data_IF_003628480478
#
_entry.id   IF_003628480478
#
_cell.length_a   1.000
_cell.length_b   1.000
_cell.length_c   1.000
_cell.angle_alpha   90.00
_cell.angle_beta   90.00
_cell.angle_gamma   90.00
#
_symmetry.space_group_name_H-M   'P 1'
#
loop_
_entity.id
_entity.type
_entity.pdbx_description
1 polymer ?
#
# COMPACT_ATOMS: atom_id res chain seq x y z
N UNK A 1 -15.73 -8.98 -4.62
CA UNK A 1 -14.87 -8.12 -4.06
C UNK A 1 -13.44 -8.12 -4.07
N UNK A 2 -12.59 -7.69 -4.51
CA UNK A 2 -10.79 -7.23 -5.15
C UNK A 2 -9.93 -7.28 -3.64
N UNK A 3 -9.43 -8.33 -3.36
CA UNK A 3 -8.67 -8.38 -2.57
C UNK A 3 -7.35 -7.30 -2.16
N UNK A 4 -6.95 -6.33 -1.30
CA UNK A 4 -5.48 -5.85 -1.52
C UNK A 4 -4.30 -6.12 -1.75
N UNK A 5 -4.10 -5.40 -2.67
CA UNK A 5 -2.45 -6.22 -3.31
C UNK A 5 -1.22 -5.40 -2.51
N UNK A 6 -0.80 -5.95 -2.22
CA UNK A 6 1.02 -5.52 -1.10
C UNK A 6 1.83 -5.80 -2.07
N UNK A 7 2.59 -4.59 -2.45
CA UNK A 7 3.93 -4.70 -3.32
C UNK A 7 5.20 -4.77 -2.33
N UNK A 8 5.99 -5.05 -2.63
CA UNK A 8 7.43 -5.14 -2.02
C UNK A 8 8.51 -5.07 -2.78
N UNK A 9 9.48 -3.49 -2.80
CA UNK A 9 10.32 -3.23 -4.13
C UNK A 9 11.41 -4.28 -3.38
N UNK A 10 12.15 -4.95 -4.35
CA UNK A 10 12.90 -6.38 -4.53
C UNK A 10 14.08 -5.37 -4.80
N UNK A 11 14.34 -4.47 -5.34
CA UNK A 11 15.80 -3.87 -5.64
C UNK A 11 15.99 -2.52 -4.56
N UNK A 12 15.63 -2.87 -3.86
CA UNK A 12 15.86 -1.48 -2.64
C UNK A 12 17.28 -1.71 -1.92
N UNK A 13 18.24 -0.67 -2.05
CA UNK A 13 19.27 -1.23 -1.33
C UNK A 13 19.61 -2.33 -0.48
N UNK A 14 18.57 -1.79 0.26
CA UNK A 14 18.83 -2.66 2.18
C UNK A 14 17.47 -3.29 1.75
N UNK A 15 17.09 -4.63 0.95
CA UNK A 15 15.81 -4.91 0.71
C UNK A 15 16.11 -6.07 1.63
N UNK A 16 15.16 -6.34 2.95
CA UNK A 16 14.88 -7.96 3.17
C UNK A 16 14.58 -8.92 2.26
N UNK A 17 14.91 -9.71 1.88
CA UNK A 17 14.47 -10.94 1.46
C UNK A 17 13.63 -11.97 2.16
N UNK A 18 13.72 -10.97 3.24
CA UNK A 18 12.89 -12.64 3.90
C UNK A 18 11.41 -11.83 4.28
N UNK A 19 11.50 -10.70 4.22
CA UNK A 19 10.10 -9.66 4.95
C UNK A 19 8.96 -10.16 4.01
N UNK A 20 9.14 -10.39 2.88
CA UNK A 20 7.52 -11.13 2.00
C UNK A 20 7.32 -12.28 2.59
N UNK A 21 7.90 -13.21 2.98
CA UNK A 21 7.77 -14.62 3.46
C UNK A 21 6.87 -14.28 4.93
N UNK A 22 7.57 -13.28 5.74
CA UNK A 22 7.38 -13.09 7.25
C UNK A 22 6.51 -12.27 7.18
N UNK A 23 5.84 -11.42 5.85
CA UNK A 23 4.24 -10.50 5.87
C UNK A 23 3.20 -11.54 5.65
N UNK A 24 3.55 -12.68 4.42
CA UNK A 24 2.50 -13.52 4.12
C UNK A 24 2.17 -13.99 5.22
N UNK A 25 3.10 -14.72 6.30
CA UNK A 25 2.79 -15.65 7.05
C UNK A 25 2.09 -14.52 8.38
N UNK A 26 2.60 -13.60 8.35
CA UNK A 26 1.74 -12.70 9.62
C UNK A 26 0.29 -12.61 9.02
N UNK A 27 0.28 -12.32 8.12
CA UNK A 27 -1.61 -12.05 7.16
C UNK A 27 -2.29 -13.27 7.07
N UNK A 28 -1.33 -14.64 7.10
CA UNK A 28 -2.16 -15.59 7.54
C UNK A 28 -2.85 -16.03 9.00
N UNK A 29 -2.03 -15.27 10.07
CA UNK A 29 -1.57 -15.38 11.52
C UNK A 29 -3.20 -14.68 11.78
N UNK A 30 -3.18 -13.21 11.08
CA UNK A 30 -4.47 -12.29 11.23
C UNK A 30 -5.63 -12.64 10.99
N UNK A 31 -5.44 -13.54 10.08
CA UNK A 31 -7.07 -13.81 9.01
C UNK A 31 -6.83 -12.71 7.90
N UNK A 32 -6.39 -12.41 7.51
CA UNK A 32 -6.40 -11.02 6.53
C UNK A 32 -6.26 -11.72 5.11
N UNK A 33 -7.38 -11.26 4.18
CA UNK A 33 -7.11 -11.75 2.96
C UNK A 33 -6.48 -10.77 1.89
N UNK A 34 -5.27 -10.96 1.83
CA UNK A 34 -4.23 -10.20 1.02
C UNK A 34 -3.63 -10.82 -0.18
N UNK A 35 -3.20 -10.25 -1.23
CA UNK A 35 -2.48 -10.68 -1.89
C UNK A 35 -0.79 -10.24 -1.58
N UNK A 36 0.29 -11.10 -1.44
CA UNK A 36 1.68 -10.41 -1.38
C UNK A 36 2.41 -10.58 -2.61
N UNK A 37 2.81 -9.65 -3.18
CA UNK A 37 4.11 -9.73 -4.11
C UNK A 37 5.15 -8.71 -4.20
N UNK A 38 5.99 -9.29 -5.24
CA UNK A 38 7.46 -8.51 -4.87
C UNK A 38 7.62 -7.95 -6.15
N UNK A 39 7.94 -6.70 -6.70
CA UNK A 39 8.30 -5.57 -7.69
C UNK A 39 9.49 -4.85 -7.78
N UNK A 40 9.87 -4.93 -9.00
CA UNK A 40 11.24 -4.57 -9.16
C UNK A 40 11.71 -3.10 -8.80
N UNK A 41 11.15 -2.29 -8.93
CA UNK A 41 11.57 -0.93 -8.24
C UNK A 41 10.22 0.23 -8.24
N UNK A 42 10.08 0.69 -7.30
CA UNK A 42 9.01 1.13 -6.66
C UNK A 42 9.69 3.03 -6.78
N UNK A 43 10.93 3.06 -7.27
CA UNK A 43 11.83 4.60 -7.01
C UNK A 43 11.54 5.33 -5.50
N UNK A 44 11.61 4.22 -4.32
CA UNK A 44 11.45 4.62 -3.22
C UNK A 44 12.98 4.39 -2.40
N UNK A 45 13.93 4.26 -3.23
CA UNK A 45 15.21 4.33 -2.71
C UNK A 45 15.40 5.34 -1.62
N UNK A 46 15.22 6.60 -1.97
CA UNK A 46 15.56 7.57 -0.07
C UNK A 46 15.12 6.74 0.65
N UNK A 47 14.11 6.27 0.94
CA UNK A 47 13.35 5.35 1.92
C UNK A 47 13.02 4.19 2.13
N UNK A 48 14.34 3.41 1.82
CA UNK A 48 13.91 2.02 1.55
C UNK A 48 13.59 1.24 3.14
N UNK A 49 13.22 -0.31 2.77
CA UNK A 49 12.42 -0.42 1.90
C UNK A 49 10.90 -0.51 2.06
N UNK A 50 10.51 -0.55 0.72
CA UNK A 50 9.19 0.18 0.49
C UNK A 50 8.35 -0.59 0.14
N UNK A 51 7.12 -0.12 0.84
CA UNK A 51 5.75 -1.37 0.70
C UNK A 51 4.62 -0.52 0.03
N UNK A 52 4.13 -0.77 -0.69
CA UNK A 52 3.17 -0.42 -1.44
C UNK A 52 1.44 -1.26 -1.27
N UNK A 53 0.65 -0.42 -0.52
CA UNK A 53 -0.92 -0.93 -0.69
C UNK A 53 -2.01 -0.27 -1.57
N UNK A 54 -2.37 -0.83 -2.56
CA UNK A 54 -3.01 -1.04 -3.80
C UNK A 54 -5.11 -1.76 -3.76
N UNK A 55 -5.85 -0.95 -3.70
CA UNK A 55 -6.76 -1.92 -4.11
C UNK A 55 -7.73 -1.30 -5.17
N UNK A 56 -8.32 -1.57 -6.19
CA UNK A 56 -9.37 -1.59 -6.92
C UNK A 56 -10.22 -0.28 -6.38
N UNK A 57 -10.69 0.97 -6.20
CA UNK A 57 -11.45 1.70 -5.73
C UNK A 57 -11.09 2.69 -4.39
N UNK A 58 -10.07 2.53 -4.17
CA UNK A 58 -9.13 2.88 -3.47
C UNK A 58 -8.24 3.39 -3.06
N UNK A 59 -8.10 4.93 -2.06
CA UNK A 59 -6.41 5.64 -2.21
C UNK A 59 -5.69 4.42 -2.10
N UNK A 60 -4.66 4.15 -2.26
CA UNK A 60 -3.42 3.79 -2.43
C UNK A 60 -1.78 4.46 -1.45
N UNK A 61 -1.67 3.44 -1.09
CA UNK A 61 -0.44 3.96 0.01
C UNK A 61 0.62 3.42 -0.10
N UNK A 62 2.06 4.02 0.39
CA UNK A 62 3.54 3.74 -0.23
C UNK A 62 4.14 4.45 0.92
N UNK A 63 4.59 3.28 1.47
CA UNK A 63 5.40 3.02 2.88
C UNK A 63 6.75 2.87 2.70
N UNK A 64 7.89 3.64 3.71
CA UNK A 64 9.27 3.11 3.46
C UNK A 64 9.75 3.20 4.12
N UNK A 65 11.28 2.29 5.04
CA UNK A 65 12.01 2.27 5.98
C UNK A 65 11.42 0.90 6.48
N UNK A 66 10.16 0.09 5.31
CA UNK A 66 9.88 -1.36 6.30
C UNK A 66 10.34 -2.12 6.70
N UNK A 67 10.49 -2.52 7.69
CA UNK A 67 11.01 -3.48 8.50
C UNK A 67 10.18 -4.28 9.07
N UNK A 68 10.77 -5.88 9.87
CA UNK A 68 9.62 -7.01 10.03
C UNK A 68 9.30 -6.57 11.52
N UNK A 69 9.99 -5.81 12.09
CA UNK A 69 9.23 -4.57 13.09
C UNK A 69 8.05 -4.39 13.19
N UNK A 70 7.69 -3.82 12.13
CA UNK A 70 6.47 -3.02 11.59
C UNK A 70 5.36 -4.46 11.25
N UNK A 71 5.12 -4.72 11.10
CA UNK A 71 4.59 -6.36 10.91
C UNK A 71 2.77 -5.88 11.38
N UNK A 72 3.00 -5.77 13.04
CA UNK A 72 2.00 -5.56 13.75
C UNK A 72 1.10 -3.91 13.31
N UNK A 73 1.98 -3.13 13.19
CA UNK A 73 1.57 -2.02 12.42
C UNK A 73 0.38 -2.26 10.89
N UNK A 74 1.37 -3.13 9.97
CA UNK A 74 1.08 -2.90 9.28
C UNK A 74 -0.10 -3.89 8.80
N UNK A 75 -0.02 -4.93 9.79
CA UNK A 75 -1.61 -5.73 10.21
C UNK A 75 -2.75 -4.34 10.48
N UNK A 76 -2.29 -3.70 11.30
CA UNK A 76 -3.61 -3.16 11.89
C UNK A 76 -3.84 -1.97 10.84
N UNK A 77 -3.47 -1.25 9.71
CA UNK A 77 -3.59 -0.82 8.79
C UNK A 77 -4.00 -0.95 8.06
N UNK A 78 -4.32 -2.66 7.44
CA UNK A 78 -4.97 -3.43 6.99
C UNK A 78 -6.19 -4.24 7.06
N UNK A 79 -6.44 -3.83 8.24
CA UNK A 79 -7.64 -3.96 9.06
C UNK A 79 -8.23 -2.66 8.97
N UNK A 80 -7.56 -1.10 9.33
CA UNK A 80 -8.56 0.00 9.00
C UNK A 80 -8.97 -0.22 7.51
N UNK A 81 -7.66 0.35 6.50
CA UNK A 81 -7.86 0.08 5.25
C UNK A 81 -9.29 -0.83 4.75
N UNK A 82 -8.92 -2.06 5.34
CA UNK A 82 -10.05 -2.83 4.70
C UNK A 82 -11.88 -2.39 4.96
N UNK A 83 -11.97 -1.99 6.52
CA UNK A 83 -13.19 -1.23 6.68
C UNK A 83 -13.12 0.21 6.28
N UNK A 84 -12.51 0.87 6.02
CA UNK A 84 -12.78 2.30 5.29
C UNK A 84 -13.60 1.55 3.61
N UNK A 85 -14.41 2.36 2.86
CA UNK A 85 -14.80 1.71 2.08
C UNK A 85 -13.98 2.81 0.60
N UNK A 86 -13.46 3.52 0.69
CA UNK A 86 -12.19 4.61 0.33
C UNK A 86 -10.78 4.24 -0.04
N UNK A 87 -10.52 3.15 1.49
CA UNK A 87 -9.57 2.94 1.99
C UNK A 87 -8.63 4.00 2.76
N UNK A 88 -9.59 5.27 2.69
CA UNK A 88 -8.75 6.46 3.68
C UNK A 88 -8.71 6.16 5.08
N UNK A 89 -7.47 6.11 5.85
CA UNK A 89 -7.79 5.63 7.00
C UNK A 89 -7.18 7.42 7.65
N UNK A 90 -8.06 7.76 8.68
CA UNK A 90 -8.56 9.22 8.74
C UNK A 90 -7.53 9.18 10.84
N UNK A 91 -7.77 7.76 11.17
CA UNK A 91 -6.85 7.94 12.14
C UNK A 91 -5.98 7.19 12.33
N UNK A 92 -4.17 7.74 12.14
CA UNK A 92 -3.16 6.67 11.75
C UNK A 92 -2.81 6.84 13.08
N UNK A 93 -3.18 6.89 14.30
CA UNK A 93 -2.42 6.95 15.80
C UNK A 93 -2.26 5.68 15.63
N UNK A 94 -3.18 4.31 15.84
CA UNK A 94 -3.47 3.22 16.05
C UNK A 94 -2.03 2.07 15.34
N UNK A 95 -1.20 3.35 14.45
CA UNK A 95 -0.34 2.52 13.05
C UNK A 95 0.81 2.97 13.86
N UNK A 96 1.29 2.98 14.92
CA UNK A 96 2.16 3.45 15.80
C UNK A 96 3.54 4.40 14.75
N UNK A 97 4.81 3.39 14.77
CA UNK A 97 5.65 4.23 14.08
C UNK A 97 5.18 3.90 12.32
N UNK A 98 4.84 3.49 12.18
CA UNK A 98 4.34 3.22 10.63
C UNK A 98 3.28 4.35 9.83
N UNK A 99 2.89 5.45 10.69
CA UNK A 99 1.96 6.31 10.46
C UNK A 99 3.29 7.66 10.09
N UNK A 100 4.46 7.53 10.16
CA UNK A 100 5.36 8.43 9.96
C UNK A 100 6.15 7.93 9.12
N UNK A 101 6.09 6.78 8.42
CA UNK A 101 6.51 6.10 7.68
C UNK A 101 5.94 5.97 6.18
N UNK A 102 4.61 6.72 6.37
CA UNK A 102 4.48 7.37 5.02
C UNK A 102 4.49 7.74 3.96
N UNK A 103 4.62 7.31 3.11
CA UNK A 103 5.34 8.71 1.77
C UNK A 103 4.37 9.19 1.22
N UNK A 104 3.04 8.61 0.64
CA UNK A 104 2.45 9.15 -0.32
C UNK A 104 1.20 8.28 0.12
N UNK A 105 0.22 8.89 -0.43
CA UNK A 105 -1.13 8.83 -0.70
C UNK A 105 -1.98 9.26 -2.07
N UNK A 106 -2.31 8.09 -2.78
CA UNK A 106 -2.58 8.51 -4.09
C UNK A 106 -3.83 8.31 -4.08
N UNK A 107 -4.52 9.26 -4.25
CA UNK A 107 -6.36 9.48 -4.13
C UNK A 107 -6.59 8.16 -5.36
N UNK A 108 -7.91 7.40 -5.00
CA UNK A 108 -8.72 6.67 -6.25
C UNK A 108 -9.28 6.89 -7.59
N UNK A 109 -8.17 6.76 -8.46
CA UNK A 109 -8.47 6.57 -9.59
C UNK A 109 -10.53 7.69 -9.59
N UNK A 110 -10.21 8.83 -9.94
CA UNK A 110 -11.62 9.65 -9.90
C UNK A 110 -12.46 8.96 -11.07
N UNK A 111 -13.55 8.28 -10.97
CA UNK A 111 -14.18 8.07 -11.87
C UNK A 111 -14.96 9.75 -13.06
N UNK A 112 -13.85 10.49 -13.03
CA UNK A 112 -14.34 11.62 -14.03
C UNK A 112 -14.05 10.72 -15.21
N UNK A 113 -15.52 10.36 -15.73
CA UNK A 113 -15.80 10.48 -17.13
C UNK A 113 -15.93 11.75 -18.04
N UNK A 114 -14.18 11.59 -18.32
CA UNK A 114 -13.73 12.54 -19.75
C UNK A 114 -14.73 12.68 -20.99
N UNK A 115 -15.57 13.95 -20.50
CA UNK A 115 -16.46 14.38 -22.05
C UNK A 115 -15.39 14.34 -23.00
N UNK A 116 -15.40 13.77 -23.75
CA UNK A 116 -14.16 14.29 -25.49
C UNK A 116 -14.41 15.83 -25.81
N UNK A 117 -13.04 16.53 -25.95
CA UNK A 117 -13.60 17.66 -26.18
C UNK A 117 -14.41 17.98 -27.69
N UNK A 118 -15.87 18.60 -27.51
CA UNK A 118 -16.32 18.75 -28.69
C UNK A 118 -15.25 19.21 -29.67
N UNK A 119 -14.89 18.67 -30.81
CA UNK A 119 -13.78 19.18 -32.29
C UNK A 119 -15.24 20.05 -33.08
N UNK A 120 -14.62 21.23 -33.07
CA UNK A 120 -15.34 22.39 -33.51
C UNK A 120 -14.42 22.37 -34.80
N UNK A 121 -14.89 21.40 -35.90
CA UNK A 121 -14.09 21.81 -37.37
C UNK A 121 -14.70 23.14 -38.06
N UNK A 122 -13.54 23.91 -38.14
CA UNK A 122 -13.82 25.22 -38.82
C UNK A 122 -13.67 24.93 -40.39
#
# INVERSE_FOLDING_TARGET
>A
MTQPMISLCRTCRDADPTLPDQLAAALRAAGLAAEVQEVDCMSGCARPQTLAVRQSGKTAYLFGEITTADLPDIITFLRLYAASADGTVSDARPLGDLRFKAIARIPAASSQTATPPTQSQG
#
